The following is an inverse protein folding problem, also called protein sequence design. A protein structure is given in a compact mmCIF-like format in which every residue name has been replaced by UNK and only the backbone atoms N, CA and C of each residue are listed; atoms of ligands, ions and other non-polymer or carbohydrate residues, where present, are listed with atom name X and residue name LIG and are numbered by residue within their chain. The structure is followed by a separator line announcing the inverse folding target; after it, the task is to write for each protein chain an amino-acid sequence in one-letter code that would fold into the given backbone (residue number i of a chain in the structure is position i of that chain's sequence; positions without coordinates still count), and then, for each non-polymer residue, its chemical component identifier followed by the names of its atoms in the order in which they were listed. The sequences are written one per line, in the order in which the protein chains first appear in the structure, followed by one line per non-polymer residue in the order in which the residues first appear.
data_IF_745921132345
#
_entry.id   IF_745921132345
#
_cell.length_a   1.000
_cell.length_b   1.000
_cell.length_c   1.000
_cell.angle_alpha   90.00
_cell.angle_beta   90.00
_cell.angle_gamma   90.00
#
_symmetry.space_group_name_H-M   'P 1'
#
loop_
_entity.id
_entity.type
_entity.pdbx_description
1 polymer ?
#
# COMPACT_ATOMS: atom_id res chain seq x y z
N UNK A 1 6.07 28.79 10.51
CA UNK A 1 5.51 28.76 9.85
C UNK A 1 6.51 27.81 9.21
N UNK A 2 6.81 28.09 9.21
CA UNK A 2 7.54 27.16 8.36
C UNK A 2 7.57 26.23 8.81
N UNK A 3 8.36 26.14 9.59
CA UNK A 3 8.57 24.98 10.16
C UNK A 3 7.06 24.11 9.51
N UNK A 4 6.73 24.19 8.91
CA UNK A 4 5.32 23.80 8.55
C UNK A 4 5.49 22.82 7.24
N UNK A 5 6.65 23.37 6.59
CA UNK A 5 7.17 22.85 5.46
C UNK A 5 6.84 21.28 5.55
N UNK A 6 7.80 20.71 6.62
CA UNK A 6 7.66 19.36 7.10
C UNK A 6 6.88 18.94 7.38
N UNK A 7 5.81 19.43 8.14
CA UNK A 7 5.08 18.83 8.55
C UNK A 7 3.61 18.92 7.57
N UNK A 8 3.95 20.01 6.20
CA UNK A 8 2.79 19.60 5.57
C UNK A 8 2.95 18.83 4.46
N UNK A 9 4.07 17.86 4.09
CA UNK A 9 4.34 16.96 3.44
C UNK A 9 4.01 15.47 4.13
N UNK A 10 3.73 15.44 5.30
CA UNK A 10 3.18 14.26 6.07
C UNK A 10 1.45 14.27 5.90
N UNK A 11 1.32 15.44 5.28
CA UNK A 11 -0.38 15.10 4.39
C UNK A 11 -0.51 14.88 3.15
N UNK A 12 0.32 14.09 2.79
CA UNK A 12 0.78 13.74 1.79
C UNK A 12 1.16 12.14 1.54
N UNK A 13 0.70 11.36 1.69
CA UNK A 13 0.53 10.44 1.83
C UNK A 13 0.54 8.97 0.44
N UNK A 14 1.86 8.07 0.23
CA UNK A 14 1.49 7.76 -1.03
C UNK A 14 1.10 5.95 -0.66
N UNK A 15 0.36 5.64 -0.67
CA UNK A 15 -0.61 4.09 -0.25
C UNK A 15 -0.88 3.39 -1.46
N UNK A 16 -0.03 1.80 -1.83
CA UNK A 16 0.30 1.78 -2.56
C UNK A 16 -0.58 -0.05 -2.46
N UNK A 17 -1.17 -0.16 -3.18
CA UNK A 17 -2.07 -1.17 -2.93
C UNK A 17 -1.77 -2.50 -4.22
N UNK A 18 -1.22 -3.61 -3.83
CA UNK A 18 -0.19 -4.65 -4.54
C UNK A 18 -1.11 -6.19 -4.35
N UNK A 19 -1.65 -6.22 -5.42
CA UNK A 19 -3.04 -7.49 -5.02
C UNK A 19 -3.14 -8.12 -6.78
N UNK A 20 -3.24 -9.11 -6.70
CA UNK A 20 -3.32 -10.43 -7.79
C UNK A 20 -4.54 -10.03 -8.47
N UNK A 21 -5.76 -9.29 -8.32
CA UNK A 21 -7.05 -9.50 -8.49
C UNK A 21 -7.38 -8.01 -8.26
N UNK A 22 -7.65 -7.68 -9.56
CA UNK A 22 -8.32 -6.27 -9.59
C UNK A 22 -9.06 -5.97 -9.35
N UNK A 23 -10.71 -6.50 -9.19
CA UNK A 23 -11.77 -6.26 -8.21
C UNK A 23 -11.07 -5.81 -6.62
N UNK A 24 -10.33 -6.64 -6.06
CA UNK A 24 -10.04 -6.56 -4.74
C UNK A 24 -8.96 -5.35 -4.46
N UNK A 25 -8.36 -5.23 -5.89
CA UNK A 25 -7.42 -4.01 -5.67
C UNK A 25 -8.19 -2.60 -5.51
N UNK A 26 -9.33 -2.84 -6.08
CA UNK A 26 -10.45 -1.88 -6.22
C UNK A 26 -11.55 -1.38 -5.16
N UNK A 27 -11.18 -2.45 -4.38
CA UNK A 27 -12.38 -2.49 -3.15
C UNK A 27 -11.32 -1.97 -2.21
N UNK A 28 -10.18 -2.59 -2.00
CA UNK A 28 -9.44 -2.39 -0.77
C UNK A 28 -9.13 -0.43 -1.10
N UNK A 29 -9.27 0.01 -2.13
CA UNK A 29 -8.52 1.18 -2.39
C UNK A 29 -9.83 2.20 -2.01
N UNK A 30 -10.81 1.51 -2.25
CA UNK A 30 -12.00 2.60 -2.40
C UNK A 30 -12.41 2.60 -0.94
N UNK A 31 -11.89 2.04 0.16
CA UNK A 31 -12.41 1.51 1.61
C UNK A 31 -11.55 2.25 1.92
N UNK A 32 -9.68 2.54 1.90
CA UNK A 32 -8.83 3.35 2.04
C UNK A 32 -9.13 4.84 1.92
N UNK A 33 -9.29 5.05 0.67
CA UNK A 33 -9.76 6.39 0.33
C UNK A 33 -10.93 6.94 0.68
N UNK A 34 -12.01 6.20 1.30
CA UNK A 34 -13.28 6.77 1.92
C UNK A 34 -12.80 7.09 3.51
N UNK A 35 -11.99 6.16 3.92
CA UNK A 35 -11.49 6.12 5.49
C UNK A 35 -10.60 7.37 5.47
N UNK A 36 -9.41 7.55 4.61
CA UNK A 36 -8.72 8.92 4.59
C UNK A 36 -9.49 9.79 4.35
N UNK A 37 -10.23 9.74 3.56
CA UNK A 37 -11.39 11.34 3.37
C UNK A 37 -12.01 11.59 4.57
N UNK A 38 -12.45 11.00 5.22
CA UNK A 38 -13.13 10.97 6.50
C UNK A 38 -12.37 11.82 7.93
N UNK A 39 -10.93 11.23 7.35
CA UNK A 39 -9.80 11.93 8.75
C UNK A 39 -9.42 12.79 8.12
N UNK A 40 -9.93 13.23 7.12
CA UNK A 40 -9.19 14.99 6.35
C UNK A 40 -7.90 14.07 5.87
N UNK A 41 -7.68 13.07 5.25
CA UNK A 41 -6.35 12.89 4.99
C UNK A 41 -6.97 12.86 3.39
N UNK A 42 -5.81 13.14 2.36
CA UNK A 42 -5.91 12.91 0.83
C UNK A 42 -4.78 11.94 0.35
N UNK A 43 -4.96 10.94 0.61
CA UNK A 43 -3.60 9.94 0.36
C UNK A 43 -3.17 9.68 -1.34
N UNK A 44 -2.38 9.44 -2.12
CA UNK A 44 -1.95 9.38 -3.29
C UNK A 44 -2.33 7.72 -3.70
N UNK A 45 -2.88 7.21 -3.89
CA UNK A 45 -3.22 6.14 -4.16
C UNK A 45 -3.07 5.60 -5.13
N UNK A 46 -2.27 4.08 -5.68
CA UNK A 46 -1.56 3.54 -6.68
C UNK A 46 -2.10 1.74 -6.56
N UNK A 47 -2.80 1.14 -7.19
CA UNK A 47 -3.11 -0.25 -7.12
C UNK A 47 -2.30 -1.19 -8.12
N UNK A 48 -1.40 -1.85 -7.86
CA UNK A 48 -0.72 -2.82 -8.70
C UNK A 48 -1.64 -4.28 -9.23
N UNK A 49 -1.41 -4.64 -10.00
CA UNK A 49 -1.68 -6.11 -10.35
C UNK A 49 -0.36 -6.58 -10.87
N UNK A 50 0.36 -6.44 -10.84
CA UNK A 50 1.95 -7.02 -11.08
C UNK A 50 2.92 -6.85 -10.65
N UNK A 51 3.39 -7.66 -10.07
CA UNK A 51 4.75 -7.41 -8.96
C UNK A 51 5.93 -7.05 -9.47
N UNK A 52 6.13 -7.12 -10.75
CA UNK A 52 7.27 -6.89 -11.59
C UNK A 52 7.07 -5.23 -11.77
N UNK A 53 6.14 -4.80 -11.94
CA UNK A 53 5.72 -3.21 -12.40
C UNK A 53 5.76 -2.56 -10.87
N UNK A 54 5.26 -3.41 -9.89
CA UNK A 54 5.11 -2.67 -8.63
C UNK A 54 6.84 -2.16 -7.83
N UNK A 55 7.30 -2.97 -7.98
CA UNK A 55 8.79 -3.20 -7.43
C UNK A 55 9.53 -2.47 -8.20
N UNK A 56 9.46 -1.76 -9.65
CA UNK A 56 9.87 -0.73 -10.41
C UNK A 56 9.83 0.40 -10.40
N UNK A 57 7.75 0.35 -9.87
CA UNK A 57 7.84 2.05 -9.87
C UNK A 57 8.04 2.81 -8.57
N UNK A 58 8.04 1.54 -7.20
CA UNK A 58 8.00 2.10 -6.52
C UNK A 58 9.49 2.86 -5.42
N UNK A 59 10.41 2.22 -6.62
CA UNK A 59 11.71 3.41 -6.66
C UNK A 59 11.79 4.25 -6.79
N UNK A 60 11.15 4.99 -7.41
CA UNK A 60 10.97 6.36 -8.02
C UNK A 60 10.12 6.89 -7.44
N UNK A 61 8.82 6.01 -6.93
CA UNK A 61 7.95 6.61 -6.19
C UNK A 61 7.37 5.69 -4.78
N UNK A 62 8.18 5.90 -3.20
CA UNK A 62 8.41 5.00 -2.63
C UNK A 62 7.17 5.36 -1.56
N UNK A 63 6.48 4.64 -1.15
CA UNK A 63 5.31 4.67 -0.70
C UNK A 63 5.12 4.54 0.36
N UNK A 64 4.54 5.21 1.32
CA UNK A 64 4.60 4.87 2.65
C UNK A 64 4.15 3.84 3.46
N UNK A 65 3.18 3.61 2.89
CA UNK A 65 2.18 2.56 3.26
C UNK A 65 2.06 1.58 1.85
N UNK A 66 2.52 0.43 2.11
CA UNK A 66 1.57 -0.50 1.21
C UNK A 66 1.26 -2.00 1.68
N UNK A 67 -0.58 -1.72 1.29
CA UNK A 67 -1.11 -2.83 1.50
C UNK A 67 -0.97 -3.93 0.19
N UNK A 68 -0.32 -5.73 1.07
CA UNK A 68 -0.48 -6.29 0.40
C UNK A 68 -1.04 -7.51 -0.16
N UNK A 69 -1.84 -7.46 -1.08
CA UNK A 69 -3.24 -8.69 -1.02
C UNK A 69 -3.03 -9.55 -1.57
N UNK A 70 -2.47 -10.63 -1.23
CA UNK A 70 -1.86 -11.53 -1.67
C UNK A 70 -1.52 -12.83 -1.14
N UNK A 71 -1.90 -13.75 -1.31
CA UNK A 71 -1.93 -15.09 -0.85
C UNK A 71 -0.82 -15.69 -0.69
N UNK A 72 -0.89 -16.45 0.42
CA UNK A 72 0.48 -17.35 1.09
C UNK A 72 1.97 -16.84 0.93
N UNK A 73 2.17 -17.63 0.06
CA UNK A 73 4.33 -17.67 -0.15
C UNK A 73 4.50 -16.20 -0.92
N UNK A 74 3.43 -16.44 -1.84
CA UNK A 74 3.47 -14.75 -2.57
C UNK A 74 3.64 -13.90 -1.93
N UNK A 75 2.37 -13.33 -0.63
CA UNK A 75 2.46 -12.33 0.03
C UNK A 75 3.49 -12.23 1.19
N UNK A 76 4.35 -13.46 1.37
CA UNK A 76 5.69 -13.36 2.17
C UNK A 76 6.46 -12.47 1.46
N UNK A 77 6.82 -13.47 0.03
CA UNK A 77 8.26 -13.02 -0.52
C UNK A 77 8.02 -11.59 -1.00
N UNK A 78 7.08 -11.07 -1.23
CA UNK A 78 6.41 -9.57 -1.45
C UNK A 78 7.14 -9.02 -0.42
N UNK A 79 6.48 -8.95 0.95
CA UNK A 79 6.63 -8.53 2.40
C UNK A 79 8.34 -8.59 2.42
N UNK A 80 9.38 -9.70 2.50
CA UNK A 80 9.94 -9.62 2.62
C UNK A 80 11.05 -8.58 1.61
N UNK A 81 10.75 -9.09 0.77
CA UNK A 81 11.47 -7.76 -0.43
C UNK A 81 11.29 -6.57 -0.40
N UNK A 82 10.04 -6.04 0.14
CA UNK A 82 10.11 -4.66 0.25
C UNK A 82 10.46 -3.99 1.09
N UNK A 83 10.47 -4.77 2.56
CA UNK A 83 11.15 -4.95 3.77
C UNK A 83 12.60 -4.51 3.47
N UNK A 84 13.10 -5.04 2.79
CA UNK A 84 14.70 -5.11 2.49
C UNK A 84 15.12 -3.84 1.76
N UNK A 85 13.61 -3.73 1.00
CA UNK A 85 13.96 -2.54 -0.18
C UNK A 85 13.92 -0.88 0.83
N UNK A 86 12.74 -0.98 1.33
CA UNK A 86 12.57 0.05 1.97
C UNK A 86 11.89 -0.11 3.82
N UNK A 87 12.81 -0.60 4.62
CA UNK A 87 12.70 -0.59 6.07
C UNK A 87 11.54 0.12 6.34
N UNK A 88 11.49 1.53 6.18
CA UNK A 88 10.60 2.28 6.92
C UNK A 88 9.51 2.45 6.37
N UNK A 89 9.33 1.45 5.01
CA UNK A 89 7.57 1.49 4.83
C UNK A 89 6.79 0.69 5.60
N UNK A 90 5.58 1.30 5.68
CA UNK A 90 4.52 0.41 6.58
C UNK A 90 3.92 -0.56 5.82
N UNK A 91 4.01 -1.99 6.03
CA UNK A 91 3.33 -2.99 5.32
C UNK A 91 2.04 -3.53 5.96
N UNK A 92 1.07 -3.64 4.88
CA UNK A 92 -0.26 -4.25 6.12
C UNK A 92 -0.54 -5.69 4.66
N UNK A 93 -0.32 -7.18 5.29
CA UNK A 93 -0.85 -8.01 4.66
C UNK A 93 -1.93 -8.18 4.75
N UNK A 94 -3.24 -8.35 4.11
CA UNK A 94 -3.87 -8.99 3.79
C UNK A 94 -4.02 -10.44 3.31
N UNK A 95 -4.47 -11.85 3.74
CA UNK A 95 -4.79 -12.81 2.87
C UNK A 95 -6.01 -13.19 2.59
N UNK A 96 -6.63 -13.31 1.57
CA UNK A 96 -8.28 -13.73 1.36
C UNK A 96 -8.18 -14.78 2.25
N UNK A 97 -6.73 -16.00 2.28
CA UNK A 97 -6.76 -17.14 2.99
C UNK A 97 -8.15 -17.36 4.04
N UNK A 98 -7.23 -16.23 5.29
CA UNK A 98 -7.47 -16.30 6.21
C UNK A 98 -8.88 -16.45 6.32
N UNK A 99 -9.76 -15.84 5.71
CA UNK A 99 -11.45 -15.92 6.00
C UNK A 99 -11.60 -17.41 5.73
N UNK A 100 -11.19 -17.81 4.68
CA UNK A 100 -11.96 -19.10 3.78
C UNK A 100 -12.30 -20.08 5.39
N UNK A 101 -10.45 -20.03 6.20
CA UNK A 101 -10.66 -20.81 7.29
C UNK A 101 -11.44 -21.20 8.60
N UNK A 102 -12.19 -19.74 8.51
CA UNK A 102 -13.54 -19.81 9.63
C UNK A 102 -14.29 -19.85 9.17
#
# INVERSE_FOLDING_TARGET
MLLNIGERRRFVYRIAVLTDLKHEGEHYAKVINDYCINQKLFPLLETYQNQEVFFKEIQTHVPDIVLLVLPGVDGLNAAEHLRSLFPGCGIIWCSNLDFSLH
#
